data_IF_010221077206
#
_entry.id   IF_010221077206
#
_cell.length_a   1.000
_cell.length_b   1.000
_cell.length_c   1.000
_cell.angle_alpha   90.00
_cell.angle_beta   90.00
_cell.angle_gamma   90.00
#
_symmetry.space_group_name_H-M   'P 1'
#
loop_
_entity.id
_entity.type
_entity.pdbx_description
1 polymer ?
#
# COMPACT_ATOMS: atom_id res chain seq x y z
N UNK A 1 -27.35 2.42 2.70
CA UNK A 1 -28.47 2.82 3.60
C UNK A 1 -27.58 2.94 5.22
N UNK A 2 -27.83 3.77 5.58
CA UNK A 2 -27.54 3.63 7.53
C UNK A 2 -27.88 1.95 7.98
N UNK A 3 -26.99 1.72 8.79
CA UNK A 3 -26.97 0.39 9.20
C UNK A 3 -26.72 -0.80 8.37
N UNK A 4 -26.63 -0.46 6.76
CA UNK A 4 -26.06 -1.33 5.44
C UNK A 4 -24.67 -2.23 6.29
N UNK A 5 -24.83 -3.66 5.90
CA UNK A 5 -23.61 -4.49 6.12
C UNK A 5 -22.93 -5.00 4.47
N UNK A 6 -21.79 -5.23 4.49
CA UNK A 6 -21.08 -5.66 3.21
C UNK A 6 -22.11 -6.47 2.35
N UNK A 7 -22.70 -7.42 3.35
CA UNK A 7 -23.68 -8.55 2.59
C UNK A 7 -25.31 -7.70 2.19
N UNK A 8 -25.80 -7.12 2.68
CA UNK A 8 -26.74 -6.05 2.45
C UNK A 8 -26.20 -5.75 1.02
N UNK A 9 -25.15 -4.81 0.48
CA UNK A 9 -24.81 -4.02 -0.43
C UNK A 9 -24.46 -5.43 -1.53
N UNK A 10 -24.39 -6.54 -1.13
CA UNK A 10 -24.11 -7.67 -2.26
C UNK A 10 -25.73 -8.19 -2.86
N UNK A 11 -26.20 -8.43 -1.57
CA UNK A 11 -27.86 -9.01 -1.97
C UNK A 11 -28.31 -7.88 -2.82
N UNK A 12 -28.37 -6.49 -2.23
CA UNK A 12 -28.61 -5.35 -3.45
C UNK A 12 -28.38 -5.45 -4.85
N UNK A 13 -26.99 -5.80 -5.08
CA UNK A 13 -26.31 -5.83 -6.28
C UNK A 13 -26.98 -7.06 -7.26
N UNK A 14 -27.21 -7.78 -6.63
CA UNK A 14 -27.01 -9.72 -7.28
C UNK A 14 -28.47 -9.12 -7.40
N UNK A 15 -29.41 -8.71 -6.69
CA UNK A 15 -30.61 -8.22 -7.00
C UNK A 15 -31.20 -7.73 -8.18
N UNK A 16 -30.54 -6.35 -8.14
CA UNK A 16 -30.09 -5.58 -9.30
C UNK A 16 -29.89 -6.16 -10.68
N UNK A 17 -29.24 -6.83 -10.95
CA UNK A 17 -28.55 -7.54 -11.48
C UNK A 17 -29.86 -8.57 -12.53
N UNK A 18 -30.60 -8.90 -11.78
CA UNK A 18 -31.48 -9.61 -12.47
C UNK A 18 -33.01 -8.67 -12.94
N UNK A 19 -32.66 -7.08 -12.96
CA UNK A 19 -34.03 -6.21 -13.30
C UNK A 19 -33.40 -6.00 -14.63
N UNK A 20 -34.79 -6.42 -15.69
CA UNK A 20 -34.62 -5.68 -16.88
C UNK A 20 -34.01 -4.25 -17.18
N UNK A 21 -32.99 -4.02 -16.05
CA UNK A 21 -32.54 -2.15 -16.80
C UNK A 21 -31.50 -2.29 -18.08
N UNK A 22 -32.19 -0.85 -18.33
CA UNK A 22 -30.87 -0.70 -19.67
C UNK A 22 -29.48 0.68 -19.13
N UNK A 23 -29.43 0.65 -18.19
CA UNK A 23 -28.35 1.62 -17.38
C UNK A 23 -28.67 1.53 -15.67
N UNK A 24 -27.45 1.80 -15.21
CA UNK A 24 -27.45 2.15 -13.67
C UNK A 24 -26.58 3.68 -13.48
N UNK A 25 -27.32 4.58 -12.27
CA UNK A 25 -27.10 5.49 -11.96
C UNK A 25 -26.15 5.19 -10.49
N UNK A 26 -25.09 4.98 -10.34
CA UNK A 26 -24.85 5.25 -8.48
C UNK A 26 -24.31 5.86 -8.13
N UNK A 27 -24.76 6.44 -7.28
CA UNK A 27 -25.00 7.75 -6.21
C UNK A 27 -24.57 7.06 -4.83
N UNK A 28 -23.03 8.48 -4.24
CA UNK A 28 -22.97 7.63 -2.37
C UNK A 28 -23.76 8.81 -2.08
N UNK A 29 -24.15 8.43 -0.72
CA UNK A 29 -24.89 9.24 0.36
C UNK A 29 -24.74 10.16 0.75
N UNK A 30 -25.61 11.46 0.43
CA UNK A 30 -25.22 12.75 0.55
C UNK A 30 -26.10 13.31 1.86
N UNK A 31 -25.56 13.76 3.23
CA UNK A 31 -26.33 13.93 3.68
C UNK A 31 -26.54 15.66 3.77
N UNK A 32 -27.46 16.36 3.48
CA UNK A 32 -28.08 17.93 2.62
C UNK A 32 -28.60 18.72 3.44
N UNK A 33 -28.26 19.67 3.80
CA UNK A 33 -28.91 20.80 4.46
C UNK A 33 -30.61 21.36 4.42
N UNK A 34 -31.22 20.98 5.33
CA UNK A 34 -32.97 21.34 5.12
C UNK A 34 -33.25 19.82 5.05
N UNK A 35 -32.50 18.97 4.56
CA UNK A 35 -33.29 17.15 4.54
C UNK A 35 -34.02 16.91 5.80
N UNK A 36 -34.84 15.55 6.08
CA UNK A 36 -34.84 14.98 7.39
C UNK A 36 -33.90 14.18 7.48
N UNK A 37 -32.60 13.67 6.85
CA UNK A 37 -31.41 13.07 6.86
C UNK A 37 -30.58 13.94 8.06
N UNK A 38 -30.30 14.72 7.42
CA UNK A 38 -30.01 16.16 8.34
C UNK A 38 -30.19 16.29 9.73
N UNK A 39 -31.50 16.23 10.22
CA UNK A 39 -31.95 16.63 11.33
C UNK A 39 -31.61 15.12 11.75
N UNK A 40 -31.73 13.99 11.54
CA UNK A 40 -31.07 12.87 12.20
C UNK A 40 -30.16 12.23 12.21
N UNK A 41 -29.04 13.21 11.58
CA UNK A 41 -27.52 12.83 11.54
C UNK A 41 -27.47 14.01 12.72
N UNK A 42 -27.34 15.09 12.53
CA UNK A 42 -27.55 15.97 13.89
C UNK A 42 -27.65 15.56 15.44
N UNK A 43 -28.77 14.65 15.32
CA UNK A 43 -29.09 13.76 16.71
C UNK A 43 -28.36 13.03 17.23
N UNK A 44 -27.88 11.95 16.09
CA UNK A 44 -27.27 10.73 16.22
C UNK A 44 -26.68 10.98 14.59
N UNK A 45 -24.87 11.12 14.58
CA UNK A 45 -24.36 10.75 13.51
C UNK A 45 -24.71 9.42 12.65
N UNK A 46 -25.00 9.94 11.35
CA UNK A 46 -24.75 8.72 10.99
C UNK A 46 -23.87 8.22 9.95
N UNK A 47 -23.44 6.78 9.97
CA UNK A 47 -22.18 6.67 9.85
C UNK A 47 -22.19 6.64 7.47
N UNK A 48 -21.49 7.49 7.42
CA UNK A 48 -21.64 7.39 5.82
C UNK A 48 -19.41 7.56 5.39
N UNK A 49 -19.76 6.85 4.17
CA UNK A 49 -18.39 6.26 3.91
C UNK A 49 -17.69 7.59 3.21
N UNK A 50 -16.15 7.64 3.55
CA UNK A 50 -15.39 8.53 2.67
C UNK A 50 -15.48 7.80 1.17
N UNK A 51 -14.04 8.36 0.46
CA UNK A 51 -13.89 7.77 -0.77
C UNK A 51 -13.23 5.94 -0.61
N UNK A 52 -12.26 5.59 -0.01
CA UNK A 52 -12.14 4.50 -0.15
C UNK A 52 -12.87 3.08 0.37
N UNK A 53 -13.67 3.47 1.48
CA UNK A 53 -14.54 2.55 1.55
C UNK A 53 -15.66 2.64 0.77
N UNK A 54 -16.30 4.18 0.31
CA UNK A 54 -17.42 3.98 -0.52
C UNK A 54 -16.47 3.55 -2.27
N UNK A 55 -15.12 3.54 -2.65
CA UNK A 55 -14.50 2.57 -3.85
C UNK A 55 -14.85 1.09 -3.96
N UNK A 56 -14.06 0.38 -2.88
CA UNK A 56 -14.62 -0.56 -2.80
C UNK A 56 -15.64 -1.43 -2.23
N UNK A 57 -16.55 -0.78 -1.89
CA UNK A 57 -18.32 -0.97 -2.45
C UNK A 57 -18.58 -1.26 -3.71
N UNK A 58 -18.33 -0.17 -3.85
CA UNK A 58 -18.74 0.48 -5.55
C UNK A 58 -18.46 -0.87 -6.68
N UNK A 59 -16.81 -1.25 -6.36
CA UNK A 59 -16.28 -2.10 -7.35
C UNK A 59 -16.80 -3.32 -7.19
N UNK A 60 -17.09 -3.80 -5.73
CA UNK A 60 -17.88 -5.11 -5.71
C UNK A 60 -19.02 -5.17 -6.48
N UNK A 61 -19.62 -3.93 -6.48
CA UNK A 61 -21.14 -3.87 -7.15
C UNK A 61 -21.09 -4.14 -8.35
N UNK A 62 -20.14 -3.30 -8.81
CA UNK A 62 -19.87 -3.47 -10.46
C UNK A 62 -19.50 -4.73 -10.91
N UNK A 63 -18.84 -5.17 -10.10
CA UNK A 63 -18.24 -7.00 -10.52
C UNK A 63 -19.29 -8.01 -10.72
N UNK A 64 -20.51 -7.58 -9.96
CA UNK A 64 -21.36 -8.45 -9.94
C UNK A 64 -22.28 -7.84 -10.81
N UNK A 65 -22.44 -6.73 -11.64
CA UNK A 65 -23.28 -6.47 -12.66
C UNK A 65 -23.19 -7.01 -13.98
N UNK A 66 -24.31 -7.05 -14.85
CA UNK A 66 -24.27 -7.73 -16.06
C UNK A 66 -23.53 -7.13 -16.81
N UNK A 67 -22.90 -7.86 -17.89
CA UNK A 67 -21.31 -7.66 -18.54
C UNK A 67 -21.54 -5.82 -19.41
N UNK A 68 -22.32 -5.75 -20.23
CA UNK A 68 -22.80 -4.97 -20.73
C UNK A 68 -23.90 -4.04 -20.69
N UNK A 69 -24.01 -3.42 -18.94
CA UNK A 69 -24.79 -2.72 -18.55
C UNK A 69 -23.94 -1.28 -18.51
N UNK A 70 -24.56 -0.16 -19.17
CA UNK A 70 -24.26 0.71 -18.63
C UNK A 70 -23.83 1.74 -17.91
N UNK A 71 -22.72 1.65 -17.17
CA UNK A 71 -22.91 2.92 -15.54
C UNK A 71 -22.85 4.20 -16.28
N UNK A 72 -24.09 5.00 -16.05
CA UNK A 72 -24.06 6.34 -16.36
C UNK A 72 -23.40 7.73 -15.50
N UNK A 73 -23.50 6.92 -14.18
CA UNK A 73 -22.98 7.52 -13.12
C UNK A 73 -22.08 6.68 -11.79
N UNK A 74 -21.04 7.32 -11.11
CA UNK A 74 -20.51 6.66 -10.43
C UNK A 74 -20.72 7.56 -8.69
N UNK A 75 -20.45 9.04 -8.95
CA UNK A 75 -20.48 10.03 -8.01
C UNK A 75 -22.09 10.80 -7.92
N UNK A 76 -22.55 11.35 -6.90
CA UNK A 76 -23.31 12.24 -6.81
C UNK A 76 -22.42 13.80 -6.44
N UNK A 77 -23.25 14.96 -6.95
CA UNK A 77 -22.75 16.08 -6.57
C UNK A 77 -23.52 16.96 -6.05
N UNK A 78 -23.20 17.67 -4.82
CA UNK A 78 -24.38 18.84 -3.97
C UNK A 78 -23.40 19.50 -3.80
N UNK A 79 -23.56 21.06 -4.25
CA UNK A 79 -23.10 22.19 -3.37
C UNK A 79 -22.53 21.85 -2.05
N UNK A 80 -21.46 22.59 -1.84
CA UNK A 80 -20.42 22.70 -0.71
C UNK A 80 -20.83 23.44 0.62
N UNK A 81 -22.04 24.59 0.62
CA UNK A 81 -22.69 25.04 1.10
C UNK A 81 -23.71 24.43 1.48
N UNK A 82 -24.31 23.75 1.01
CA UNK A 82 -25.59 22.74 1.18
C UNK A 82 -25.28 21.17 1.87
N UNK A 83 -23.60 20.60 1.53
CA UNK A 83 -23.66 19.57 1.99
C UNK A 83 -23.21 19.24 3.50
N UNK A 84 -23.49 18.80 4.15
CA UNK A 84 -23.34 17.90 5.69
C UNK A 84 -22.31 17.20 6.01
N UNK A 85 -22.51 15.85 5.18
CA UNK A 85 -21.69 14.44 4.59
C UNK A 85 -21.71 13.52 3.92
N UNK A 86 -21.06 12.82 3.45
CA UNK A 86 -19.41 13.21 3.52
C UNK A 86 -18.97 14.21 2.64
N UNK A 87 -17.63 14.68 3.35
CA UNK A 87 -17.10 15.55 2.47
C UNK A 87 -15.84 15.06 1.91
N UNK A 88 -16.07 14.84 0.65
CA UNK A 88 -14.68 14.19 -0.05
C UNK A 88 -13.85 15.00 -0.52
N UNK A 89 -12.38 14.64 -0.27
CA UNK A 89 -11.00 15.03 -0.79
C UNK A 89 -10.77 14.58 -2.40
N UNK A 90 -11.54 14.01 -2.78
CA UNK A 90 -11.41 13.23 -4.54
C UNK A 90 -12.09 13.92 -4.90
N UNK A 91 -12.07 14.85 -6.29
CA UNK A 91 -13.06 15.21 -6.73
C UNK A 91 -13.39 14.23 -8.01
N UNK A 92 -14.62 14.48 -8.22
CA UNK A 92 -15.33 13.56 -9.53
C UNK A 92 -14.48 12.40 -10.52
N UNK A 93 -13.60 13.40 -11.27
CA UNK A 93 -12.26 12.82 -12.21
C UNK A 93 -11.36 11.71 -11.79
N UNK A 94 -10.62 12.29 -10.20
CA UNK A 94 -10.03 11.33 -9.57
C UNK A 94 -10.65 10.44 -9.11
N UNK A 95 -11.57 10.45 -8.38
CA UNK A 95 -12.27 9.14 -7.74
C UNK A 95 -12.64 7.83 -8.71
N UNK A 96 -13.31 8.82 -10.42
CA UNK A 96 -13.20 7.63 -11.20
C UNK A 96 -12.57 7.21 -11.71
N UNK A 97 -10.97 7.55 -12.06
CA UNK A 97 -9.66 7.57 -12.25
C UNK A 97 -8.85 6.88 -11.05
N UNK A 98 -9.63 6.34 -9.89
CA UNK A 98 -9.27 5.61 -9.16
C UNK A 98 -9.55 4.16 -9.03
N UNK A 99 -11.12 4.27 -9.21
CA UNK A 99 -11.98 3.43 -9.83
C UNK A 99 -11.11 2.21 -10.32
N UNK A 100 -10.80 3.26 -11.70
CA UNK A 100 -10.27 2.11 -13.11
C UNK A 100 -9.01 1.39 -12.69
N UNK A 101 -8.48 2.12 -11.92
CA UNK A 101 -6.85 2.15 -11.44
C UNK A 101 -7.24 1.30 -10.63
N UNK A 102 -7.66 1.16 -9.58
CA UNK A 102 -7.76 -0.48 -8.67
C UNK A 102 -8.51 -1.72 -9.57
N UNK A 103 -8.91 -1.50 -10.14
CA UNK A 103 -10.04 -2.38 -11.07
C UNK A 103 -8.86 -3.15 -12.10
N UNK A 104 -8.49 -2.30 -12.42
CA UNK A 104 -6.88 -2.70 -13.88
C UNK A 104 -5.88 -3.19 -12.60
N UNK A 105 -5.40 -2.85 -11.62
CA UNK A 105 -4.11 -3.39 -10.93
C UNK A 105 -4.82 -4.82 -9.79
N UNK A 106 -5.87 -4.99 -9.97
CA UNK A 106 -6.69 -6.01 -8.85
C UNK A 106 -7.09 -7.09 -10.32
N UNK A 107 -7.08 -6.86 -11.64
CA UNK A 107 -7.77 -7.62 -12.66
C UNK A 107 -9.27 -8.20 -12.31
N UNK A 108 -9.65 -7.20 -11.83
CA UNK A 108 -11.17 -7.03 -11.75
C UNK A 108 -11.85 -6.08 -12.71
N UNK A 109 -12.82 -6.82 -13.28
CA UNK A 109 -13.97 -6.50 -14.25
C UNK A 109 -15.42 -6.35 -14.02
N UNK A 110 -16.00 -5.77 -14.84
CA UNK A 110 -17.61 -5.73 -14.29
C UNK A 110 -18.08 -7.10 -15.22
N UNK A 111 -18.86 -7.74 -14.23
CA UNK A 111 -19.50 -8.95 -14.36
C UNK A 111 -18.79 -9.75 -14.06
N UNK A 112 -17.29 -9.83 -13.29
CA UNK A 112 -15.96 -11.07 -13.06
C UNK A 112 -17.00 -12.20 -11.87
N UNK A 113 -18.07 -11.28 -11.05
CA UNK A 113 -18.67 -12.26 -9.99
C UNK A 113 -20.38 -12.11 -10.56
N UNK A 114 -20.65 -12.14 -11.84
CA UNK A 114 -22.20 -11.88 -12.47
C UNK A 114 -21.80 -13.71 -12.75
N UNK A 115 -23.06 -14.24 -12.32
CA UNK A 115 -23.63 -15.90 -12.70
C UNK A 115 -23.59 -16.51 -13.92
N UNK A 116 -22.56 -16.83 -14.26
CA UNK A 116 -22.79 -17.95 -15.40
C UNK A 116 -21.60 -17.05 -16.31
N UNK A 117 -21.39 -15.91 -16.19
CA UNK A 117 -20.32 -15.02 -17.05
C UNK A 117 -18.94 -15.38 -17.04
N UNK A 118 -18.50 -15.76 -17.79
CA UNK A 118 -16.91 -15.25 -18.02
C UNK A 118 -16.32 -15.12 -19.65
N UNK A 119 -15.15 -13.84 -18.89
CA UNK A 119 -14.94 -13.21 -20.00
C UNK A 119 -13.35 -14.05 -20.82
N UNK A 120 -14.64 -13.66 -22.31
CA UNK A 120 -13.52 -14.46 -23.03
C UNK A 120 -11.75 -13.63 -23.27
N UNK A 121 -11.47 -12.43 -22.80
CA UNK A 121 -10.12 -12.51 -22.78
C UNK A 121 -9.73 -12.38 -21.67
N UNK A 122 -8.23 -12.02 -21.11
CA UNK A 122 -7.39 -12.30 -19.97
C UNK A 122 -7.57 -11.04 -19.45
N UNK A 123 -7.27 -10.76 -18.13
CA UNK A 123 -7.00 -9.06 -17.71
C UNK A 123 -5.90 -8.08 -18.50
N UNK A 124 -5.88 -7.40 -18.12
CA UNK A 124 -5.49 -6.04 -18.91
C UNK A 124 -3.40 -6.47 -18.61
N UNK A 125 -2.83 -6.54 -19.13
CA UNK A 125 -1.19 -6.94 -18.68
C UNK A 125 -1.03 -5.72 -18.19
N UNK A 126 -0.11 -5.95 -17.10
CA UNK A 126 1.36 -4.83 -16.57
C UNK A 126 2.23 -4.95 -17.59
N UNK A 127 2.83 -3.78 -18.35
CA UNK A 127 3.42 -3.42 -19.04
C UNK A 127 5.08 -3.31 -18.11
N UNK A 128 5.59 -4.20 -17.97
CA UNK A 128 6.65 -4.66 -17.20
C UNK A 128 7.44 -5.51 -17.93
N UNK A 129 9.01 -5.48 -18.04
CA UNK A 129 9.87 -6.60 -18.32
C UNK A 129 11.19 -6.59 -17.30
N UNK A 130 11.03 -8.28 -17.69
CA UNK A 130 12.44 -8.77 -17.20
C UNK A 130 13.28 -8.61 -17.23
N UNK A 131 14.16 -8.41 -16.13
CA UNK A 131 15.36 -7.83 -16.67
C UNK A 131 16.56 -8.77 -15.22
N UNK A 132 17.55 -9.20 -15.45
CA UNK A 132 18.75 -9.67 -14.61
C UNK A 132 19.21 -8.82 -14.04
N UNK A 133 19.52 -9.28 -12.84
CA UNK A 133 20.21 -8.40 -12.21
C UNK A 133 21.54 -9.10 -12.20
N UNK A 134 22.58 -8.04 -11.44
CA UNK A 134 24.08 -8.46 -11.58
C UNK A 134 24.35 -9.37 -10.23
N UNK A 135 23.23 -10.21 -9.66
CA UNK A 135 23.30 -11.07 -8.45
C UNK A 135 22.95 -12.29 -9.15
N UNK A 136 22.54 -12.13 -10.29
CA UNK A 136 21.38 -13.43 -11.14
C UNK A 136 20.19 -13.17 -10.79
N UNK A 137 19.72 -12.54 -9.42
CA UNK A 137 18.34 -12.43 -9.80
C UNK A 137 17.46 -11.57 -10.86
N UNK A 138 16.12 -11.60 -10.70
CA UNK A 138 15.25 -11.09 -11.75
C UNK A 138 14.52 -9.56 -11.17
N UNK A 139 14.85 -8.47 -11.75
CA UNK A 139 14.22 -7.59 -11.78
C UNK A 139 13.33 -7.04 -12.73
N UNK A 140 12.08 -6.33 -12.84
CA UNK A 140 11.15 -5.87 -13.72
C UNK A 140 11.58 -4.12 -13.93
N UNK A 141 11.52 -4.06 -15.34
CA UNK A 141 11.13 -2.39 -15.68
C UNK A 141 9.80 -1.93 -15.16
N UNK A 142 9.31 -0.97 -14.42
CA UNK A 142 8.19 -0.35 -14.89
C UNK A 142 7.98 0.62 -15.97
N UNK A 143 7.26 0.48 -16.71
CA UNK A 143 6.98 1.59 -17.87
C UNK A 143 6.41 2.32 -17.41
N UNK A 144 5.38 2.57 -16.62
CA UNK A 144 4.52 3.97 -15.77
C UNK A 144 5.43 4.44 -15.69
N UNK A 145 6.10 3.93 -14.07
CA UNK A 145 6.96 4.58 -13.01
C UNK A 145 8.44 4.76 -13.76
N UNK A 146 8.50 4.39 -14.84
CA UNK A 146 10.28 4.90 -15.28
C UNK A 146 11.38 4.16 -14.16
N UNK A 147 10.96 3.13 -13.96
CA UNK A 147 12.35 2.85 -12.26
C UNK A 147 11.70 0.87 -12.48
N UNK A 148 12.71 0.75 -12.21
CA UNK A 148 13.13 -1.00 -11.66
C UNK A 148 12.44 -1.27 -10.41
N UNK A 149 11.31 -2.39 -10.26
CA UNK A 149 11.18 -2.61 -8.94
C UNK A 149 12.14 -3.29 -7.78
N UNK A 150 13.55 -3.60 -8.11
CA UNK A 150 14.57 -3.62 -7.12
C UNK A 150 15.94 -3.12 -8.09
N UNK A 151 17.22 -2.36 -7.50
CA UNK A 151 18.47 -1.83 -8.34
C UNK A 151 18.91 -3.10 -8.64
N UNK A 152 19.34 -2.82 -9.91
CA UNK A 152 20.02 -3.69 -11.41
C UNK A 152 21.56 -4.62 -10.76
N UNK A 153 21.90 -3.69 -8.83
CA UNK A 153 22.89 -4.53 -8.62
C UNK A 153 22.67 -6.11 -7.90
N UNK A 154 20.97 -6.34 -7.61
CA UNK A 154 20.67 -7.36 -7.30
C UNK A 154 18.92 -7.44 -6.53
N UNK A 155 18.28 -8.02 -6.51
CA UNK A 155 17.22 -8.22 -6.11
C UNK A 155 17.15 -9.25 -4.67
N UNK A 156 17.67 -9.81 -5.34
CA UNK A 156 18.18 -10.61 -3.50
C UNK A 156 18.87 -10.06 -2.52
N UNK A 157 20.05 -9.42 -3.01
CA UNK A 157 21.36 -8.80 -2.48
C UNK A 157 20.62 -7.30 -1.69
N UNK A 158 19.96 -6.73 -2.55
CA UNK A 158 18.73 -5.40 -1.93
C UNK A 158 17.79 -6.33 -0.55
N UNK A 159 17.21 -7.26 -0.98
CA UNK A 159 16.39 -7.75 0.27
C UNK A 159 17.25 -8.22 1.66
N UNK A 160 18.31 -9.08 1.07
CA UNK A 160 19.67 -9.06 2.51
C UNK A 160 20.12 -8.10 2.86
N UNK A 161 21.02 -7.41 2.14
CA UNK A 161 21.50 -6.24 2.87
C UNK A 161 20.63 -4.53 3.19
N UNK A 162 19.44 -4.57 3.05
CA UNK A 162 18.54 -3.50 3.21
C UNK A 162 17.64 -3.67 4.09
N UNK A 163 17.05 -4.74 4.64
CA UNK A 163 15.96 -5.40 5.40
C UNK A 163 16.36 -6.51 6.08
N UNK A 164 16.61 -7.82 5.50
CA UNK A 164 17.10 -8.80 6.51
C UNK A 164 18.04 -8.74 7.66
N UNK A 165 19.24 -8.44 7.22
CA UNK A 165 20.33 -8.39 7.68
C UNK A 165 20.24 -7.03 8.95
N UNK A 166 19.75 -5.71 8.44
CA UNK A 166 19.68 -4.72 9.29
C UNK A 166 18.56 -4.95 10.42
N UNK A 167 17.80 -5.54 10.34
CA UNK A 167 16.59 -5.96 10.97
C UNK A 167 17.07 -7.05 12.07
N UNK A 168 18.30 -7.78 11.56
CA UNK A 168 18.47 -8.81 12.56
C UNK A 168 17.72 -10.25 12.58
N UNK A 169 17.03 -10.26 11.64
CA UNK A 169 15.54 -10.94 11.58
C UNK A 169 15.68 -12.47 12.45
N UNK A 170 17.08 -13.02 11.87
CA UNK A 170 17.34 -14.21 11.62
C UNK A 170 17.48 -14.46 13.73
N UNK A 171 18.25 -13.35 14.24
CA UNK A 171 18.57 -12.83 16.03
C UNK A 171 17.17 -12.84 16.53
N UNK A 172 16.42 -12.09 15.98
CA UNK A 172 14.98 -11.81 16.54
C UNK A 172 14.06 -12.83 16.85
N UNK A 173 13.85 -14.01 15.63
CA UNK A 173 13.47 -14.89 15.58
C UNK A 173 13.52 -15.99 16.27
N UNK A 174 15.27 -16.17 16.61
CA UNK A 174 15.80 -16.89 17.47
C UNK A 174 15.33 -16.72 19.26
N UNK A 175 14.22 -15.64 19.46
CA UNK A 175 14.21 -15.26 20.35
C UNK A 175 12.57 -14.96 20.98
N UNK A 176 12.28 -14.70 19.55
CA UNK A 176 10.59 -14.46 19.69
C UNK A 176 9.33 -14.56 18.38
N UNK A 177 8.35 -15.08 18.45
CA UNK A 177 7.59 -15.00 17.33
C UNK A 177 7.52 -13.69 16.61
N UNK A 178 7.51 -12.79 15.65
CA UNK A 178 7.19 -11.79 14.93
C UNK A 178 6.33 -11.79 13.53
N UNK A 179 5.43 -10.29 13.74
CA UNK A 179 4.36 -9.89 12.84
C UNK A 179 4.83 -9.16 11.94
N UNK A 180 5.67 -9.51 10.80
CA UNK A 180 6.56 -8.41 9.29
C UNK A 180 4.77 -7.73 8.96
N UNK A 181 5.38 -6.01 8.51
CA UNK A 181 4.52 -5.99 7.64
C UNK A 181 5.37 -5.78 6.40
N UNK A 182 5.07 -5.88 5.21
CA UNK A 182 5.55 -5.43 4.08
C UNK A 182 5.19 -4.44 2.95
N UNK A 183 5.31 -3.24 3.15
CA UNK A 183 4.80 -2.26 2.42
C UNK A 183 4.83 -1.74 0.80
N UNK A 184 3.96 -1.95 -0.36
CA UNK A 184 4.69 -2.23 -1.70
C UNK A 184 5.39 -3.57 -1.88
N UNK A 185 4.52 -4.59 -2.10
CA UNK A 185 5.30 -6.04 -1.57
C UNK A 185 5.91 -6.24 -3.37
N UNK A 186 5.49 -5.72 -4.20
CA UNK A 186 5.94 -5.88 -5.62
C UNK A 186 6.26 -7.06 -6.06
N UNK A 187 7.73 -7.63 -6.27
CA UNK A 187 8.16 -8.80 -6.76
C UNK A 187 8.20 -9.75 -5.25
N UNK A 188 7.80 -9.79 -4.08
CA UNK A 188 7.66 -10.13 -3.26
C UNK A 188 9.16 -10.55 -2.61
N UNK A 189 10.41 -10.20 -2.83
CA UNK A 189 11.96 -10.10 -2.60
C UNK A 189 12.19 -10.46 -1.25
N UNK A 190 11.32 -9.18 -0.41
CA UNK A 190 12.01 -9.14 0.62
C UNK A 190 11.08 -9.98 1.82
N UNK A 191 10.11 -9.87 1.26
CA UNK A 191 9.07 -10.92 2.31
C UNK A 191 9.83 -12.64 1.90
N UNK A 192 9.80 -13.08 0.75
CA UNK A 192 10.18 -14.46 0.74
C UNK A 192 11.43 -14.87 1.25
N UNK A 193 12.48 -13.69 1.06
CA UNK A 193 13.68 -13.49 1.69
C UNK A 193 13.76 -13.59 3.60
N UNK A 194 12.70 -13.25 4.04
CA UNK A 194 12.09 -13.05 5.37
C UNK A 194 11.63 -14.44 5.93
N UNK A 195 10.74 -14.96 5.41
CA UNK A 195 10.38 -16.66 4.93
C UNK A 195 11.25 -17.47 5.03
N UNK A 196 12.71 -17.17 4.05
CA UNK A 196 13.73 -18.30 4.15
C UNK A 196 14.46 -18.08 5.08
N UNK A 197 14.47 -17.18 5.85
CA UNK A 197 15.34 -16.90 6.94
C UNK A 197 14.96 -17.12 7.92
N UNK A 198 13.61 -17.51 7.86
CA UNK A 198 12.54 -17.59 9.67
C UNK A 198 12.65 -19.57 9.41
N UNK A 199 12.59 -19.95 8.10
CA UNK A 199 12.92 -21.72 8.19
C UNK A 199 13.29 -22.38 9.08
N UNK A 200 14.64 -22.12 9.06
CA UNK A 200 15.58 -22.14 10.14
C UNK A 200 15.86 -21.85 11.96
N UNK A 201 14.38 -21.11 11.99
CA UNK A 201 14.32 -20.43 13.62
C UNK A 201 13.15 -21.06 14.44
N UNK A 202 13.12 -21.06 15.66
CA UNK A 202 11.97 -22.15 16.75
C UNK A 202 10.76 -21.14 16.24
N UNK A 203 10.99 -19.92 16.43
CA UNK A 203 9.45 -18.94 16.27
C UNK A 203 9.24 -18.35 14.94
N UNK A 204 7.63 -18.34 14.93
CA UNK A 204 6.88 -18.29 13.39
C UNK A 204 7.16 -16.66 13.30
N UNK A 205 7.25 -16.39 11.58
CA UNK A 205 7.15 -15.14 11.52
C UNK A 205 5.89 -15.50 10.86
N UNK A 206 4.66 -14.53 11.24
CA UNK A 206 3.20 -13.82 10.29
C UNK A 206 4.31 -12.63 9.49
N UNK A 207 3.07 -12.92 8.33
CA UNK A 207 3.55 -11.34 7.47
C UNK A 207 2.03 -11.12 7.02
N UNK A 208 2.66 -9.77 7.00
CA UNK A 208 0.90 -9.09 6.13
C UNK A 208 1.89 -8.14 5.06
N UNK A 209 1.33 -8.38 4.04
CA UNK A 209 1.76 -7.54 2.77
C UNK A 209 0.60 -6.78 1.74
N UNK A 210 0.99 -5.48 1.48
CA UNK A 210 0.14 -4.83 0.92
C UNK A 210 0.93 -4.48 -0.32
N UNK A 211 0.01 -4.93 -1.28
CA UNK A 211 0.28 -4.21 -2.63
C UNK A 211 -0.76 -4.04 -3.69
N UNK A 212 -1.18 -2.94 -4.38
CA UNK A 212 -1.95 -2.74 -5.40
C UNK A 212 -2.11 -3.80 -6.47
N UNK A 213 -1.07 -4.16 -7.12
CA UNK A 213 -0.96 -4.45 -8.29
C UNK A 213 -0.98 -5.94 -8.16
N UNK A 214 -2.03 -6.58 -8.02
CA UNK A 214 -2.17 -8.76 -8.90
C UNK A 214 -1.32 -8.50 -9.21
N UNK A 215 -1.36 -8.01 -10.79
CA UNK A 215 -0.54 -8.40 -11.75
C UNK A 215 0.97 -8.66 -11.49
N UNK A 216 1.47 -7.98 -11.01
CA UNK A 216 2.82 -7.87 -10.69
C UNK A 216 3.12 -9.37 -9.59
N UNK A 217 2.30 -9.34 -8.74
CA UNK A 217 2.40 -10.98 -8.00
C UNK A 217 2.32 -12.30 -8.74
N UNK A 218 1.69 -12.09 -9.83
CA UNK A 218 0.94 -13.10 -11.15
C UNK A 218 2.31 -13.43 -11.69
N UNK A 219 3.37 -12.31 -12.43
CA UNK A 219 4.18 -12.02 -13.33
C UNK A 219 5.21 -12.67 -12.49
N UNK A 220 6.01 -12.17 -11.55
CA UNK A 220 6.89 -13.18 -10.43
C UNK A 220 6.53 -13.99 -10.14
N UNK A 221 5.18 -14.56 -10.23
CA UNK A 221 5.28 -16.38 -9.87
C UNK A 221 5.42 -16.77 -10.93
N UNK A 222 5.56 -16.62 -12.06
CA UNK A 222 5.79 -16.76 -13.57
C UNK A 222 6.99 -16.99 -14.12
N UNK A 223 8.16 -15.93 -13.60
CA UNK A 223 9.34 -15.96 -14.40
C UNK A 223 10.78 -15.64 -13.22
N UNK A 224 10.24 -15.50 -12.00
CA UNK A 224 11.28 -15.99 -10.86
C UNK A 224 11.81 -16.62 -10.73
N UNK A 225 13.52 -17.35 -11.15
CA UNK A 225 13.72 -18.55 -11.20
C UNK A 225 13.91 -19.32 -10.39
N UNK A 226 13.85 -20.24 -9.35
CA UNK A 226 14.32 -20.62 -7.96
C UNK A 226 15.85 -20.69 -7.81
N UNK A 227 16.09 -20.71 -6.83
CA UNK A 227 17.68 -20.72 -6.05
C UNK A 227 18.15 -21.58 -5.08
N UNK A 228 19.28 -22.40 -5.32
CA UNK A 228 19.56 -23.14 -4.50
C UNK A 228 19.37 -23.04 -3.04
N UNK A 229 19.89 -21.79 -2.92
CA UNK A 229 19.44 -21.42 -0.97
C UNK A 229 17.91 -20.97 -0.95
N UNK A 230 16.90 -20.98 -1.54
CA UNK A 230 15.64 -21.03 -1.62
C UNK A 230 14.96 -22.41 -0.53
N UNK A 231 14.66 -22.02 0.20
CA UNK A 231 14.09 -23.44 1.80
C UNK A 231 12.81 -23.77 0.96
N UNK A 232 12.35 -23.15 0.30
CA UNK A 232 10.60 -23.43 -0.22
C UNK A 232 10.43 -22.67 -1.57
N UNK A 233 9.39 -23.21 -2.10
CA UNK A 233 8.79 -22.93 -3.56
C UNK A 233 8.36 -21.58 -3.14
N UNK A 234 9.22 -20.44 -3.98
CA UNK A 234 8.70 -19.22 -4.31
C UNK A 234 7.47 -18.90 -5.29
N UNK A 235 7.36 -19.49 -5.96
CA UNK A 235 6.90 -19.36 -7.38
C UNK A 235 5.46 -20.08 -6.57
N UNK A 236 5.06 -21.29 -6.15
CA UNK A 236 4.32 -21.09 -5.65
C UNK A 236 4.04 -20.60 -4.33
N UNK A 237 4.41 -19.85 -3.51
CA UNK A 237 3.71 -19.30 -2.69
C UNK A 237 3.03 -17.68 -3.26
N UNK A 238 3.94 -17.40 -4.37
CA UNK A 238 3.29 -16.59 -5.13
C UNK A 238 2.12 -16.78 -5.69
N UNK A 239 1.73 -17.65 -6.39
CA UNK A 239 0.71 -18.50 -6.96
C UNK A 239 -0.60 -18.33 -6.19
N UNK A 240 0.03 -18.88 -4.55
CA UNK A 240 -1.41 -19.00 -3.61
C UNK A 240 -1.76 -17.53 -3.18
N UNK A 241 -0.78 -16.52 -3.00
CA UNK A 241 -0.87 -15.18 -2.86
C UNK A 241 -1.78 -14.76 -3.83
N UNK A 242 -1.65 -14.74 -4.87
CA UNK A 242 -2.35 -14.47 -6.58
C UNK A 242 -3.64 -14.63 -6.29
N UNK A 243 -4.00 -16.22 -6.03
CA UNK A 243 -5.28 -16.37 -5.99
C UNK A 243 -5.78 -16.79 -5.15
N UNK A 244 -5.75 -16.73 -3.83
CA UNK A 244 -6.33 -16.65 -2.32
C UNK A 244 -5.97 -15.03 -1.40
N UNK A 245 -4.92 -14.40 -1.74
CA UNK A 245 -4.50 -13.23 -0.62
C UNK A 245 -4.06 -14.22 0.66
N UNK A 246 -3.51 -15.19 0.78
CA UNK A 246 -2.60 -16.06 1.81
C UNK A 246 -2.12 -17.43 1.32
N UNK A 247 -1.02 -17.52 2.05
CA UNK A 247 -0.41 -18.62 1.78
C UNK A 247 0.58 -18.98 3.38
N UNK A 248 0.96 -20.33 3.52
CA UNK A 248 1.14 -21.21 4.27
C UNK A 248 2.96 -21.74 3.68
N UNK A 249 3.96 -21.11 3.14
CA UNK A 249 4.90 -21.56 2.35
C UNK A 249 5.64 -22.81 3.49
N UNK A 250 5.70 -22.48 4.86
CA UNK A 250 6.86 -23.56 5.85
C UNK A 250 5.56 -23.63 6.71
N UNK A 251 6.00 -24.23 7.72
CA UNK A 251 5.28 -24.95 9.26
C UNK A 251 5.01 -23.45 9.96
N UNK A 252 3.60 -23.14 10.23
CA UNK A 252 3.79 -21.68 11.34
C UNK A 252 4.17 -21.09 10.42
N UNK A 253 4.76 -20.37 9.50
CA UNK A 253 5.03 -19.06 8.62
C UNK A 253 3.39 -18.77 7.93
N UNK A 254 2.88 -17.87 7.97
CA UNK A 254 2.06 -17.41 6.92
C UNK A 254 1.86 -16.15 6.34
N UNK A 255 1.65 -16.05 5.54
CA UNK A 255 1.51 -14.45 4.53
C UNK A 255 -0.14 -14.31 4.14
N UNK A 256 -0.53 -12.82 4.71
CA UNK A 256 -1.68 -12.64 3.68
C UNK A 256 -1.64 -11.16 3.21
N UNK A 257 -2.45 -11.17 2.03
CA UNK A 257 -2.17 -9.97 1.53
C UNK A 257 -3.43 -9.39 1.17
N UNK A 258 -2.88 -7.99 1.32
CA UNK A 258 -4.46 -6.91 1.24
C UNK A 258 -3.98 -5.96 0.24
N UNK A 259 -5.08 -6.08 -0.66
CA UNK A 259 -5.00 -6.06 -2.23
C UNK A 259 -5.68 -4.38 -2.42
N UNK A 260 -4.81 -3.15 -2.98
CA UNK A 260 -5.33 -1.79 -3.01
C UNK A 260 -4.04 -1.05 -2.86
N UNK A 261 -4.60 0.29 -2.50
CA UNK A 261 -3.63 1.35 -2.59
C UNK A 261 -3.19 0.95 -0.88
N UNK A 262 -2.00 1.33 -0.90
CA UNK A 262 -1.61 1.14 1.08
C UNK A 262 -1.76 2.10 2.01
N UNK A 263 -2.39 3.23 1.82
CA UNK A 263 -2.92 4.28 1.97
C UNK A 263 -4.30 3.98 2.81
N UNK A 264 -5.23 3.19 1.96
CA UNK A 264 -6.22 2.71 2.65
C UNK A 264 -6.22 1.33 3.22
N UNK A 265 -5.62 0.34 2.85
CA UNK A 265 -4.84 -1.05 3.35
C UNK A 265 -4.47 -1.18 4.89
N UNK A 266 -3.68 -0.01 5.02
CA UNK A 266 -3.50 0.36 5.99
C UNK A 266 -4.16 0.38 7.39
N UNK A 267 -5.26 1.18 6.79
CA UNK A 267 -6.08 1.38 7.73
C UNK A 267 -7.23 0.49 8.14
N UNK A 268 -7.01 -0.75 7.80
CA UNK A 268 -7.87 -2.29 7.71
C UNK A 268 -6.60 -2.79 9.09
N UNK A 269 -5.41 -2.15 9.22
CA UNK A 269 -4.76 -3.03 10.24
C UNK A 269 -5.35 -2.59 11.75
N UNK A 270 -5.01 -3.23 12.71
CA UNK A 270 -5.40 -2.93 14.20
C UNK A 270 -4.13 -2.06 14.59
N UNK A 271 -4.85 -1.40 15.21
CA UNK A 271 -3.43 -0.75 16.18
C UNK A 271 -2.41 -1.36 17.31
N UNK A 272 -1.36 -0.65 17.13
CA UNK A 272 -0.02 -1.66 18.08
C UNK A 272 0.17 -3.34 17.41
N UNK A 273 0.27 -3.66 16.20
CA UNK A 273 -0.05 -4.92 15.85
C UNK A 273 1.03 -6.07 14.81
N UNK A 274 1.88 -4.68 14.82
CA UNK A 274 3.04 -5.16 13.94
C UNK A 274 4.75 -5.01 14.80
N UNK A 275 5.89 -5.98 14.46
CA UNK A 275 6.94 -5.72 15.25
C UNK A 275 7.86 -5.37 14.32
N UNK A 276 7.86 -5.68 12.64
CA UNK A 276 8.46 -5.35 12.01
C UNK A 276 8.05 -4.81 10.60
N UNK A 277 8.36 -3.66 10.03
CA UNK A 277 7.58 -3.18 9.01
C UNK A 277 8.92 -2.81 7.87
N UNK A 278 9.00 -3.16 6.49
CA UNK A 278 9.48 -3.01 5.50
C UNK A 278 8.81 -2.13 4.58
N UNK A 279 9.47 -1.28 3.88
CA UNK A 279 9.11 0.13 3.66
C UNK A 279 9.39 0.12 2.10
N UNK A 280 9.09 -0.29 0.87
CA UNK A 280 9.87 -0.74 -0.42
C UNK A 280 8.85 -0.27 -1.61
N UNK A 281 8.58 1.15 -1.03
CA UNK A 281 8.19 1.64 -2.31
C UNK A 281 8.65 2.11 -3.21
N UNK A 282 8.32 2.15 -4.38
CA UNK A 282 9.02 3.12 -5.66
C UNK A 282 9.62 3.81 -5.05
N UNK A 283 10.71 5.04 -5.65
CA UNK A 283 11.24 6.22 -5.24
C UNK A 283 10.53 7.53 -4.94
N UNK A 284 10.90 8.22 -4.37
CA UNK A 284 9.81 9.15 -3.99
C UNK A 284 9.60 10.37 -5.29
N UNK A 285 10.55 10.81 -5.63
CA UNK A 285 10.56 11.22 -6.98
C UNK A 285 9.57 10.77 -7.94
N UNK A 286 9.20 9.23 -8.33
CA UNK A 286 8.20 8.95 -9.10
C UNK A 286 6.70 8.55 -8.27
N UNK A 287 6.88 8.12 -7.28
CA UNK A 287 6.15 7.73 -6.67
C UNK A 287 5.81 8.24 -4.96
N UNK A 288 5.17 9.21 -4.50
CA UNK A 288 5.35 9.83 -3.19
C UNK A 288 4.54 9.67 -2.45
N UNK A 289 2.94 9.01 -2.51
CA UNK A 289 2.24 8.44 -1.60
C UNK A 289 2.46 7.93 -0.31
N UNK A 290 3.11 6.78 -0.63
CA UNK A 290 3.85 6.17 0.74
C UNK A 290 5.00 6.45 1.14
N UNK A 291 5.60 7.74 0.95
CA UNK A 291 6.71 8.75 1.70
C UNK A 291 6.24 10.01 2.21
N UNK A 292 4.74 10.18 2.59
CA UNK A 292 4.09 11.47 3.12
C UNK A 292 4.34 10.94 4.64
N UNK A 293 4.04 12.43 5.42
CA UNK A 293 4.53 12.52 6.89
C UNK A 293 3.08 11.80 7.36
N UNK A 294 1.92 11.57 6.40
CA UNK A 294 0.75 11.41 7.36
C UNK A 294 0.51 9.81 6.86
N UNK A 295 1.50 9.23 5.94
CA UNK A 295 1.42 7.70 5.79
C UNK A 295 2.30 7.11 6.91
N UNK A 296 3.20 7.92 6.97
CA UNK A 296 4.44 7.46 8.58
C UNK A 296 3.68 7.49 10.04
N UNK A 297 2.74 8.69 9.81
CA UNK A 297 1.70 8.50 11.10
C UNK A 297 0.74 7.35 11.01
N UNK A 298 0.11 6.76 9.63
CA UNK A 298 -0.51 5.52 10.03
C UNK A 298 0.88 4.27 9.91
N UNK A 299 1.71 4.35 9.96
CA UNK A 299 2.71 3.23 10.03
C UNK A 299 3.18 2.93 11.66
N UNK A 300 3.30 4.66 12.28
CA UNK A 300 3.30 4.64 13.69
C UNK A 300 2.28 4.09 14.56
N UNK A 301 1.15 4.16 13.98
CA UNK A 301 -0.12 3.71 14.92
C UNK A 301 -0.46 2.18 14.84
N UNK A 302 -0.03 1.68 13.85
CA UNK A 302 0.43 -0.30 14.08
C UNK A 302 1.51 -0.58 14.48
N UNK A 303 2.52 0.08 14.60
CA UNK A 303 3.86 -0.43 15.51
C UNK A 303 3.71 -0.74 16.95
N UNK A 304 3.81 -1.47 17.50
CA UNK A 304 4.45 -1.82 18.86
C UNK A 304 5.19 -1.11 19.37
N UNK A 305 5.39 -0.56 20.32
CA UNK A 305 6.35 -0.03 21.34
C UNK A 305 7.77 -0.26 20.97
N UNK A 306 8.47 -1.39 20.71
CA UNK A 306 9.63 -1.92 20.39
C UNK A 306 9.92 -2.55 18.74
N UNK A 307 8.64 -2.13 17.55
CA UNK A 307 8.69 -2.00 16.43
C UNK A 307 10.01 -1.35 15.47
N UNK A 308 9.95 -1.90 14.59
CA UNK A 308 11.13 -1.38 13.89
C UNK A 308 11.11 -1.05 12.08
N UNK A 309 11.16 -0.16 11.92
CA UNK A 309 10.94 0.09 10.05
C UNK A 309 12.16 -0.10 9.61
N UNK A 310 12.33 -0.48 8.64
CA UNK A 310 13.52 -0.56 7.65
C UNK A 310 12.92 -0.10 6.01
N UNK A 311 14.14 0.49 5.38
CA UNK A 311 13.81 1.42 4.22
C UNK A 311 15.32 1.34 3.39
N UNK A 312 14.78 1.04 2.14
CA UNK A 312 16.09 1.32 1.24
C UNK A 312 16.50 3.03 1.12
N UNK A 313 15.14 4.29 1.36
CA UNK A 313 15.19 4.92 1.14
C UNK A 313 16.57 5.92 2.16
N UNK A 314 17.01 6.68 1.58
CA UNK A 314 17.84 7.91 2.28
C UNK A 314 17.79 9.06 2.27
N UNK A 315 16.64 9.44 1.56
CA UNK A 315 16.53 10.92 1.00
C UNK A 315 15.99 11.91 2.13
N UNK A 316 16.94 12.98 2.16
CA UNK A 316 16.22 14.12 3.22
C UNK A 316 15.26 14.19 3.66
N UNK A 317 13.93 14.60 2.34
CA UNK A 317 12.88 14.56 2.60
C UNK A 317 11.49 12.97 3.38
N UNK A 318 12.39 12.53 3.48
CA UNK A 318 12.04 10.85 3.75
C UNK A 318 12.41 10.89 5.45
N UNK A 319 13.44 10.88 5.71
CA UNK A 319 13.86 11.40 7.19
C UNK A 319 13.90 12.01 8.04
N UNK A 320 12.75 13.34 7.19
CA UNK A 320 12.52 14.26 8.09
C UNK A 320 11.04 14.30 8.24
N UNK A 321 10.62 13.18 7.20
CA UNK A 321 8.96 13.30 6.80
C UNK A 321 8.89 12.01 8.47
N UNK A 322 9.97 11.06 8.52
CA UNK A 322 9.91 10.06 9.75
C UNK A 322 10.56 11.18 11.36
N UNK A 323 11.52 11.67 11.11
CA UNK A 323 11.43 12.88 12.07
C UNK A 323 10.06 13.50 12.74
N UNK A 324 9.95 13.75 11.96
CA UNK A 324 8.68 14.61 12.14
C UNK A 324 7.32 14.18 11.99
N UNK A 325 7.09 12.86 12.19
CA UNK A 325 6.03 11.71 12.97
C UNK A 325 6.10 11.13 14.03
N UNK A 326 7.70 11.52 14.33
CA UNK A 326 7.60 10.93 15.68
C UNK A 326 8.74 9.67 16.08
N UNK A 327 9.52 9.24 14.95
CA UNK A 327 10.01 8.57 15.12
C UNK A 327 11.42 9.05 15.37
N UNK A 328 12.40 7.68 16.00
CA UNK A 328 13.79 7.38 16.26
C UNK A 328 14.07 7.19 15.24
N UNK A 329 15.07 7.93 14.34
CA UNK A 329 15.70 7.44 12.49
C UNK A 329 17.39 7.71 13.02
N UNK A 330 18.01 6.81 12.05
CA UNK A 330 18.98 6.65 11.97
C UNK A 330 19.40 5.31 11.11
N UNK A 331 20.53 5.59 10.18
CA UNK A 331 21.60 5.02 9.20
C UNK A 331 21.26 3.04 9.31
N UNK A 332 21.17 2.31 8.45
CA UNK A 332 21.33 0.71 8.36
C UNK A 332 22.75 1.27 7.24
N UNK A 333 23.95 0.15 7.90
CA UNK A 333 25.05 -0.36 7.42
C UNK A 333 24.79 -0.63 6.07
N UNK A 334 25.88 -0.42 5.31
CA UNK A 334 25.82 0.24 3.90
C UNK A 334 26.26 -1.94 3.47
N UNK A 335 25.61 -2.80 3.46
CA UNK A 335 25.99 -4.03 3.15
C UNK A 335 25.79 -4.30 2.04
N UNK A 336 26.75 -5.08 0.77
CA UNK A 336 27.14 -4.98 -0.24
C UNK A 336 26.88 -3.48 -1.08
N UNK A 337 26.67 -2.94 -0.64
CA UNK A 337 26.70 -1.25 -1.44
C UNK A 337 27.08 -0.33 -0.64
N UNK A 338 27.56 0.69 -1.37
CA UNK A 338 28.24 2.14 -0.73
C UNK A 338 26.93 2.78 -0.07
N UNK A 339 25.73 3.18 -0.37
CA UNK A 339 24.55 4.02 0.23
C UNK A 339 24.12 2.91 1.13
N UNK A 340 23.97 3.77 3.09
CA UNK A 340 23.10 3.74 4.17
C UNK A 340 21.46 3.61 3.39
N UNK A 341 20.81 2.95 4.24
CA UNK A 341 19.08 2.94 3.81
C UNK A 341 18.44 3.83 5.42
N UNK A 342 17.42 3.38 5.71
CA UNK A 342 16.88 4.12 6.67
C UNK A 342 16.60 2.92 7.78
N UNK A 343 16.65 3.20 9.03
CA UNK A 343 16.06 2.55 10.48
C UNK A 343 15.36 3.63 11.08
N UNK A 344 13.85 3.23 11.19
CA UNK A 344 12.85 4.09 12.14
C UNK A 344 12.40 3.60 13.09
N UNK A 345 12.02 3.87 14.34
CA UNK A 345 11.75 3.25 15.39
C UNK A 345 11.19 4.11 16.61
N UNK A 346 10.34 3.24 17.48
CA UNK A 346 9.61 4.10 18.25
C UNK A 346 10.38 4.31 19.86
N UNK A 347 11.60 3.42 20.08
CA UNK A 347 12.22 3.30 20.85
C UNK A 347 13.98 3.79 20.46
N UNK A 348 14.39 4.42 20.92
CA UNK A 348 15.38 4.97 20.38
C UNK A 348 16.88 4.15 20.72
N UNK A 349 16.78 3.04 21.76
CA UNK A 349 17.93 2.47 22.03
C UNK A 349 17.56 1.49 21.33
N UNK A 350 16.70 1.06 19.69
CA UNK A 350 17.21 -0.09 18.85
C UNK A 350 17.81 0.66 18.02
N UNK A 351 18.52 1.87 17.75
CA UNK A 351 19.28 2.57 16.35
C UNK A 351 20.49 2.11 17.11
N UNK A 352 21.09 1.53 16.34
CA UNK A 352 22.23 1.03 16.15
C UNK A 352 23.24 2.30 15.83
N UNK A 353 23.07 2.64 14.53
CA UNK A 353 23.19 3.96 13.86
C UNK A 353 22.91 5.34 13.49
N UNK A 354 22.64 6.17 15.00
CA UNK A 354 21.81 7.43 14.89
C UNK A 354 22.53 8.53 13.62
N UNK A 355 21.48 8.95 13.54
CA UNK A 355 21.41 9.76 12.14
C UNK A 355 22.98 10.84 12.92
N UNK A 356 24.17 11.54 11.90
CA UNK A 356 24.80 12.19 12.44
C UNK A 356 24.36 13.53 12.59
N UNK A 357 25.22 14.29 13.49
CA UNK A 357 24.61 15.54 14.58
C UNK A 357 24.24 16.58 13.23
N UNK A 358 25.34 16.80 12.14
CA UNK A 358 25.08 17.45 11.06
C UNK A 358 24.26 16.87 10.18
N UNK A 359 23.81 16.18 9.72
CA UNK A 359 22.54 15.69 9.28
C UNK A 359 21.50 15.85 9.73
N UNK A 360 21.10 16.16 10.62
CA UNK A 360 20.14 16.35 11.61
C UNK A 360 19.82 18.09 11.67
N UNK A 361 20.57 18.85 11.62
CA UNK A 361 20.70 20.17 11.51
C UNK A 361 20.05 20.30 10.29
N UNK A 362 20.82 19.70 9.47
CA UNK A 362 20.63 20.19 7.72
C UNK A 362 19.09 19.74 7.28
N UNK A 363 18.43 18.78 7.98
CA UNK A 363 17.26 18.04 7.88
C UNK A 363 16.47 19.18 8.99
N UNK A 364 16.44 19.33 9.57
CA UNK A 364 16.13 20.73 10.13
C UNK A 364 15.90 22.16 10.06
N UNK A 365 16.94 22.96 9.11
CA UNK A 365 17.47 24.12 8.68
C UNK A 365 18.05 24.29 7.59
N UNK A 366 17.31 22.98 6.42
CA UNK A 366 17.38 23.23 4.78
C UNK A 366 16.23 22.48 3.96
N UNK A 367 16.13 23.15 2.95
CA UNK A 367 15.53 22.52 1.96
C UNK A 367 15.17 21.20 1.87
N UNK A 368 16.12 20.54 2.09
CA UNK A 368 16.06 18.33 1.92
C UNK A 368 15.45 18.44 3.35
N UNK A 369 15.44 18.90 4.42
CA UNK A 369 14.43 19.00 5.80
C UNK A 369 13.28 18.95 5.63
N UNK A 370 12.98 19.69 4.15
CA UNK A 370 11.14 19.65 3.61
C UNK A 370 10.76 18.52 3.29
N UNK A 371 9.28 17.87 4.14
CA UNK A 371 9.17 16.59 4.02
C UNK A 371 8.03 16.28 3.14
N UNK A 372 7.59 15.40 2.56
CA UNK A 372 5.90 15.39 1.69
C UNK A 372 4.83 15.30 2.78
N UNK A 373 3.99 15.90 1.84
CA UNK A 373 2.70 15.56 2.85
C UNK A 373 1.24 15.00 1.89
N UNK A 374 0.51 14.77 2.52
CA UNK A 374 -1.01 13.89 1.79
C UNK A 374 -2.01 14.14 2.91
N UNK A 375 -2.42 15.10 3.34
CA UNK A 375 -3.19 15.20 4.50
C UNK A 375 -4.37 14.25 5.08
N UNK A 376 -5.19 14.13 3.82
CA UNK A 376 -6.35 13.36 3.63
C UNK A 376 -5.92 11.77 3.42
N UNK A 377 -4.82 11.40 3.08
CA UNK A 377 -4.68 10.34 2.24
C UNK A 377 -4.93 10.09 1.08
N UNK A 378 -5.29 11.32 0.14
CA UNK A 378 -5.57 11.10 -1.30
C UNK A 378 -4.85 11.83 -2.29
N UNK A 379 -4.16 12.48 -1.81
CA UNK A 379 -3.55 13.21 -2.95
C UNK A 379 -2.76 12.85 -3.84
N UNK A 380 -2.61 12.56 -5.28
CA UNK A 380 -1.76 12.25 -6.50
C UNK A 380 -0.42 12.29 -6.27
N UNK A 381 0.13 12.01 -6.49
CA UNK A 381 2.12 12.15 -6.84
C UNK A 381 2.21 13.61 -7.43
N UNK A 382 1.73 14.04 -7.98
CA UNK A 382 1.75 15.23 -8.35
C UNK A 382 1.63 16.76 -7.71
N UNK A 383 0.10 16.11 -6.94
CA UNK A 383 -0.35 17.37 -5.59
C UNK A 383 0.83 17.02 -4.74
N UNK A 384 0.92 16.34 -4.15
CA UNK A 384 2.70 15.78 -3.30
C UNK A 384 3.24 16.71 -3.76
N UNK A 385 4.19 16.48 -4.87
CA UNK A 385 5.17 17.29 -5.29
C UNK A 385 5.03 19.14 -5.69
N UNK A 386 3.94 19.22 -6.01
CA UNK A 386 3.60 20.46 -6.33
C UNK A 386 3.87 21.63 -4.65
N UNK A 387 2.70 20.75 -3.81
CA UNK A 387 2.90 21.14 -2.60
C UNK A 387 4.48 21.49 -1.96
N UNK A 388 5.31 20.22 -1.53
CA UNK A 388 6.15 20.51 -1.24
C UNK A 388 7.00 21.48 -2.39
N UNK A 389 6.98 21.71 -3.36
CA UNK A 389 8.00 22.72 -4.44
C UNK A 389 7.68 24.15 -3.66
N UNK A 390 6.30 24.26 -3.66
CA UNK A 390 5.28 25.77 -3.18
C UNK A 390 6.40 25.83 -2.11
N UNK A 391 6.80 24.38 -0.90
CA UNK A 391 6.95 24.79 0.77
C UNK A 391 8.37 25.00 0.75
N UNK A 392 9.11 24.65 -0.45
CA UNK A 392 10.73 24.83 -0.77
C UNK A 392 10.78 25.95 -1.50
N UNK A 393 9.96 26.80 -2.47
CA UNK A 393 9.88 28.15 -2.53
C UNK A 393 9.84 29.11 -1.50
N UNK A 394 8.90 28.60 -0.93
CA UNK A 394 8.48 29.46 0.67
C UNK A 394 9.87 29.31 1.66
N UNK A 395 10.76 28.83 1.64
CA UNK A 395 11.31 28.01 2.73
C UNK A 395 12.61 29.57 2.02
N UNK A 396 12.79 29.47 0.59
CA UNK A 396 13.93 30.18 0.45
C UNK A 396 13.75 31.98 0.24
N UNK A 397 12.57 31.80 0.06
CA UNK A 397 11.76 33.56 0.17
C UNK A 397 12.23 33.74 1.66
N UNK A 398 12.32 33.58 2.96
CA UNK A 398 12.82 33.53 3.83
C UNK A 398 14.28 33.98 4.42
#
# INVERSE_FOLDING_TARGET
LPGETAAHFQATADRFAQLPIQAVKIHNLHIEKGTTLALEHALTPLPVFMEYPFAEHLIDFIRRMPPNLPIMRLTTDTPDHELIAPRWHMDKMKFRNYIVAQMEAREWRQADLFPGHIHPDPPAPLPVNPVTTEDGSTTFWNDIVKEHYHARAGARLEAQGKYIQPARLHQQLQQQPLHLLDICFGLGYNTLAALNTAADTPHPLTVTALEMDRRVVRHAAETLPPHPDDTFNWATTLQQLHQHAHAEPLPDQTIKMHWGDARHTITLLPDASMDLIFLDAFSSPRNSECWTLHFFQQIKRIMRPNAQLFTYAAAGPIRAGLLQAGFHVGETAPIGRPRSGTQATLNPTLIQQPLPIEEREILATATRGIPFYDPQLVWTHREIIRDREKRVLQFKSQ
#
